data_IF_586539650717
#
_entry.id   IF_586539650717
#
_cell.length_a   1.000
_cell.length_b   1.000
_cell.length_c   1.000
_cell.angle_alpha   90.00
_cell.angle_beta   90.00
_cell.angle_gamma   90.00
#
_symmetry.space_group_name_H-M   'P 1'
#
loop_
_entity.id
_entity.type
_entity.pdbx_description
1 polymer ?
#
# COMPACT_ATOMS: atom_id res chain seq x y z
N UNK A 1 13.81 -1.46 -9.30
CA UNK A 1 12.19 -2.08 -8.56
C UNK A 1 11.40 -0.81 -8.29
N UNK A 2 10.35 -1.64 -8.37
CA UNK A 2 9.05 -0.52 -8.36
C UNK A 2 8.31 -0.59 -7.09
N UNK A 3 7.80 0.42 -6.71
CA UNK A 3 7.66 -0.04 -4.97
C UNK A 3 5.76 0.59 -5.27
N UNK A 4 4.78 -0.21 -4.55
CA UNK A 4 3.69 0.72 -4.60
C UNK A 4 3.38 0.30 -3.39
N UNK A 5 2.77 1.86 -2.47
CA UNK A 5 2.59 1.92 -0.77
C UNK A 5 1.03 2.06 -1.45
N UNK A 6 0.32 1.34 -1.26
CA UNK A 6 -0.70 1.24 -1.12
C UNK A 6 -1.53 1.22 0.57
N UNK A 7 -2.09 2.22 0.78
CA UNK A 7 -2.79 2.39 2.11
C UNK A 7 -4.02 1.61 2.26
N UNK A 8 -4.21 1.36 3.35
CA UNK A 8 -5.43 0.50 3.75
C UNK A 8 -6.78 1.42 3.67
N UNK A 9 -8.28 0.46 3.11
CA UNK A 9 -9.09 1.37 2.72
C UNK A 9 -9.88 2.22 4.38
N UNK A 10 -11.03 2.33 4.09
CA UNK A 10 -11.65 3.06 4.88
C UNK A 10 -12.09 1.48 5.86
N UNK A 11 -11.67 1.97 7.14
CA UNK A 11 -12.15 0.82 8.66
C UNK A 11 -13.15 1.27 9.16
N UNK A 12 -14.13 0.70 10.19
CA UNK A 12 -15.17 1.12 11.27
C UNK A 12 -14.17 1.49 11.81
N UNK A 13 -15.10 3.02 12.47
CA UNK A 13 -14.62 3.56 13.56
C UNK A 13 -14.56 2.65 14.80
N UNK A 14 -13.69 2.79 16.03
CA UNK A 14 -13.84 1.98 17.08
C UNK A 14 -14.53 2.78 18.67
N UNK A 15 -15.72 3.69 18.01
CA UNK A 15 -16.45 4.71 18.91
C UNK A 15 -16.88 3.83 20.21
N UNK A 16 -17.07 2.58 20.18
CA UNK A 16 -17.66 2.26 21.30
C UNK A 16 -16.51 1.57 21.98
N UNK A 17 -15.52 1.66 21.67
CA UNK A 17 -14.27 1.27 22.57
C UNK A 17 -14.20 -0.56 22.58
N UNK A 18 -15.06 -1.20 22.11
CA UNK A 18 -14.78 -2.86 21.44
C UNK A 18 -13.72 -3.47 20.92
N UNK A 19 -13.42 -3.01 19.86
CA UNK A 19 -12.13 -3.25 19.56
C UNK A 19 -11.09 -2.01 19.52
N UNK A 20 -9.91 -2.94 19.48
CA UNK A 20 -8.47 -1.78 19.58
C UNK A 20 -8.21 -1.98 18.65
N UNK A 21 -7.39 -0.86 18.08
CA UNK A 21 -7.17 -0.21 17.08
C UNK A 21 -6.41 -1.47 16.35
N UNK A 22 -6.23 -2.07 16.24
CA UNK A 22 -5.70 -3.39 15.27
C UNK A 22 -6.40 -4.36 14.84
N UNK A 23 -7.85 -4.08 15.32
CA UNK A 23 -8.74 -5.27 15.63
C UNK A 23 -9.71 -4.56 14.20
N UNK A 24 -9.92 -3.18 13.99
CA UNK A 24 -10.41 -2.68 13.21
C UNK A 24 -10.70 -3.20 11.87
N UNK A 25 -11.96 -3.77 11.07
CA UNK A 25 -11.79 -4.37 10.34
C UNK A 25 -12.66 -3.23 8.90
N UNK A 26 -12.65 -3.45 7.68
CA UNK A 26 -12.79 -2.29 6.62
C UNK A 26 -14.62 -2.44 6.86
N UNK A 27 -14.50 -1.13 6.60
CA UNK A 27 -16.27 -0.99 6.22
C UNK A 27 -16.27 -1.42 4.76
N UNK A 28 -17.94 -1.98 4.62
CA UNK A 28 -18.71 -2.51 3.31
C UNK A 28 -17.78 -1.70 2.26
N UNK A 29 -17.67 -0.52 2.74
CA UNK A 29 -17.90 0.80 1.91
C UNK A 29 -16.19 0.74 1.14
N UNK A 30 -15.09 0.42 2.49
CA UNK A 30 -13.76 0.13 2.36
C UNK A 30 -13.65 -1.30 1.17
N UNK A 31 -13.98 -1.79 1.38
CA UNK A 31 -14.25 -3.28 0.74
C UNK A 31 -14.50 -3.08 -0.68
N UNK A 32 -15.61 -1.95 -1.42
CA UNK A 32 -16.54 -1.97 -2.58
C UNK A 32 -15.05 -1.50 -2.93
N UNK A 33 -14.37 -0.32 -2.69
CA UNK A 33 -13.66 1.02 -2.65
C UNK A 33 -12.22 0.37 -3.28
N UNK A 34 -12.08 -0.61 -2.44
CA UNK A 34 -10.71 -1.71 -2.76
C UNK A 34 -10.61 -2.10 -4.32
N UNK A 35 -12.17 -3.15 -3.95
CA UNK A 35 -12.49 -3.85 -5.22
C UNK A 35 -12.24 -2.72 -6.50
N UNK A 36 -12.95 -1.92 -6.45
CA UNK A 36 -12.91 -0.91 -7.61
C UNK A 36 -11.81 -0.60 -7.96
N UNK A 37 -10.35 -0.46 -6.73
CA UNK A 37 -8.88 0.18 -7.02
C UNK A 37 -8.23 -0.90 -7.93
N UNK A 38 -8.61 -2.65 -7.41
CA UNK A 38 -7.99 -3.43 -7.37
C UNK A 38 -7.86 -3.56 -9.47
N UNK A 39 -9.58 -3.71 -9.91
CA UNK A 39 -10.25 -3.54 -11.45
C UNK A 39 -8.90 -2.53 -12.01
N UNK A 40 -9.28 -1.14 -11.39
CA UNK A 40 -8.38 -0.09 -11.58
C UNK A 40 -6.67 -0.22 -12.46
N UNK A 41 -6.21 -1.33 -11.23
CA UNK A 41 -4.71 -1.37 -11.26
C UNK A 41 -4.21 -2.47 -12.15
N UNK A 42 -5.82 -3.62 -12.34
CA UNK A 42 -5.36 -4.47 -13.51
C UNK A 42 -5.33 -4.05 -14.49
N UNK A 43 -6.13 -3.18 -14.75
CA UNK A 43 -6.02 -2.20 -16.06
C UNK A 43 -4.95 -1.20 -16.78
N UNK A 44 -4.30 -0.80 -15.27
CA UNK A 44 -3.51 -0.54 -15.92
C UNK A 44 -2.13 -0.86 -16.10
N UNK A 45 -2.48 -2.30 -15.97
CA UNK A 45 -1.00 -3.40 -15.98
C UNK A 45 -0.08 -3.62 -14.83
N UNK A 46 -0.27 -3.03 -13.58
CA UNK A 46 0.19 -3.01 -12.54
C UNK A 46 0.25 -4.90 -12.48
N UNK A 47 1.13 -5.27 -12.29
CA UNK A 47 2.07 -7.10 -12.09
C UNK A 47 2.91 -6.68 -10.94
N UNK A 48 2.11 -6.61 -9.74
CA UNK A 48 3.34 -6.82 -8.53
C UNK A 48 3.68 -8.32 -8.55
N UNK A 49 4.88 -8.84 -8.13
CA UNK A 49 5.06 -10.32 -8.23
C UNK A 49 5.28 -10.63 -6.55
N UNK A 50 5.02 -9.32 -5.33
CA UNK A 50 4.57 -9.92 -4.31
C UNK A 50 4.06 -9.10 -3.81
N UNK A 51 3.18 -9.31 -2.87
CA UNK A 51 2.02 -8.27 -2.19
C UNK A 51 2.28 -9.02 -0.55
N UNK A 52 2.70 -7.53 -0.02
CA UNK A 52 3.33 -7.55 1.50
C UNK A 52 2.23 -6.97 2.44
N UNK A 53 1.22 -7.53 3.71
CA UNK A 53 0.69 -6.28 4.16
C UNK A 53 1.25 -6.46 5.69
N UNK A 54 0.46 -4.89 6.64
CA UNK A 54 0.64 -5.14 7.34
C UNK A 54 -0.05 -6.29 8.46
N UNK A 55 -0.39 -6.46 9.42
CA UNK A 55 -0.48 -7.42 10.22
C UNK A 55 -2.19 -6.78 10.91
N UNK A 56 -2.36 -5.59 10.71
CA UNK A 56 -3.67 -4.91 11.20
C UNK A 56 -4.56 -5.53 10.54
N UNK A 57 -6.01 -5.65 11.02
CA UNK A 57 -6.89 -6.24 10.25
C UNK A 57 -7.45 -5.74 9.34
N UNK A 58 -7.41 -4.27 9.34
CA UNK A 58 -7.97 -2.88 8.15
C UNK A 58 -7.28 -2.97 7.13
N UNK A 59 -5.69 -3.20 6.95
CA UNK A 59 -4.56 -3.36 5.91
C UNK A 59 -4.56 -5.04 5.57
N UNK A 60 -4.81 -5.99 6.37
CA UNK A 60 -4.65 -7.59 5.64
C UNK A 60 -6.19 -7.74 5.03
N UNK A 61 -7.32 -7.16 5.43
CA UNK A 61 -8.63 -7.34 4.36
C UNK A 61 -8.45 -6.63 3.17
N UNK A 62 -7.77 -5.12 3.22
CA UNK A 62 -7.19 -4.60 2.03
C UNK A 62 -6.51 -5.41 0.72
N UNK A 63 -5.26 -6.16 1.48
CA UNK A 63 -4.87 -6.89 0.72
C UNK A 63 -5.30 -8.25 0.09
N UNK A 64 -5.72 -8.78 1.29
CA UNK A 64 -6.98 -10.17 0.62
C UNK A 64 -7.50 -9.47 -0.99
N UNK A 65 -8.06 -8.52 -0.88
CA UNK A 65 -9.33 -8.03 -1.99
C UNK A 65 -8.50 -7.61 -2.82
N UNK A 66 -7.29 -6.77 -2.92
CA UNK A 66 -5.86 -6.72 -4.04
C UNK A 66 -5.39 -8.31 -4.76
N UNK A 67 -4.97 -8.95 -3.48
CA UNK A 67 -4.50 -10.13 -3.98
C UNK A 67 -5.31 -11.27 -4.61
N UNK A 68 -7.00 -11.12 -4.05
CA UNK A 68 -7.64 -11.71 -5.05
C UNK A 68 -8.03 -11.78 -6.18
N UNK A 69 -7.77 -10.74 -6.62
CA UNK A 69 -7.81 -9.62 -7.97
C UNK A 69 -6.47 -9.81 -8.71
N UNK A 70 -5.42 -9.59 -8.10
CA UNK A 70 -4.20 -9.83 -8.79
C UNK A 70 -3.77 -11.04 -8.68
N UNK A 71 -4.13 -11.98 -8.39
CA UNK A 71 -4.10 -13.86 -7.81
C UNK A 71 -2.80 -13.55 -7.54
N UNK A 72 -2.61 -12.50 -6.37
CA UNK A 72 -1.07 -12.96 -5.73
C UNK A 72 -2.10 -13.37 -4.11
N UNK A 73 -0.79 -14.43 -3.51
CA UNK A 73 -0.75 -14.51 -2.40
C UNK A 73 -0.78 -13.43 -1.61
N UNK A 74 -1.46 -12.96 -0.58
CA UNK A 74 -0.43 -11.62 0.53
C UNK A 74 0.39 -12.55 1.64
N UNK A 75 1.26 -11.67 1.61
CA UNK A 75 2.37 -12.31 2.88
C UNK A 75 2.28 -11.41 3.59
N UNK A 76 1.66 -11.68 4.82
CA UNK A 76 2.38 -10.77 6.22
C UNK A 76 3.28 -10.07 6.73
N UNK A 77 3.55 -8.97 6.99
CA UNK A 77 4.79 -8.59 7.69
C UNK A 77 4.64 -7.95 8.31
N UNK A 78 5.58 -8.28 9.84
CA UNK A 78 5.01 -7.28 11.11
C UNK A 78 6.33 -6.07 10.90
N UNK A 79 6.97 -5.87 9.80
CA UNK A 79 7.49 -4.42 9.44
C UNK A 79 7.02 -3.65 9.11
N UNK A 80 5.81 -3.78 8.44
CA UNK A 80 4.71 -2.92 7.87
C UNK A 80 3.29 -2.64 8.94
N UNK A 81 3.30 -3.15 9.99
CA UNK A 81 3.00 -2.35 11.04
C UNK A 81 3.17 -0.58 11.71
N UNK A 82 2.64 -0.31 12.20
CA UNK A 82 2.35 1.02 13.18
C UNK A 82 3.75 1.52 13.51
N UNK A 83 4.42 2.73 12.45
CA UNK A 83 6.51 2.91 12.49
C UNK A 83 7.52 2.53 11.60
N UNK A 84 6.37 1.82 10.43
CA UNK A 84 7.21 1.51 9.37
C UNK A 84 8.03 2.82 8.62
N UNK A 85 8.87 2.55 8.44
CA UNK A 85 10.12 3.65 7.97
C UNK A 85 11.30 2.65 6.75
N UNK A 86 11.89 3.78 6.41
CA UNK A 86 13.19 3.30 5.50
C UNK A 86 13.64 1.91 5.71
N UNK A 87 13.96 2.07 6.91
CA UNK A 87 15.14 0.91 7.36
C UNK A 87 13.86 -0.26 7.38
N UNK A 88 12.93 -0.54 7.71
CA UNK A 88 12.27 -1.59 7.81
C UNK A 88 11.69 -1.83 6.03
N UNK A 89 11.76 -1.15 5.41
CA UNK A 89 11.78 -1.35 3.88
C UNK A 89 12.85 -1.68 3.23
N UNK A 90 13.89 -0.99 3.65
CA UNK A 90 15.01 -1.45 2.69
C UNK A 90 15.04 -3.59 3.79
N UNK A 91 14.90 -3.43 4.86
CA UNK A 91 14.80 -5.20 4.87
C UNK A 91 13.87 -5.85 4.40
N UNK A 92 12.41 -5.32 3.91
CA UNK A 92 11.61 -6.08 3.24
C UNK A 92 12.01 -6.60 1.74
N UNK A 93 12.96 -5.13 0.74
CA UNK A 93 13.37 -5.74 -0.04
C UNK A 93 14.79 -6.22 -0.49
N UNK A 94 15.33 -6.92 0.55
CA UNK A 94 16.14 -7.00 0.51
C UNK A 94 16.65 -8.53 0.11
N UNK A 95 17.61 -8.67 -1.24
CA UNK A 95 17.31 -9.16 -1.78
C UNK A 95 16.85 -9.56 -3.45
N UNK A 96 15.98 -8.53 -3.91
CA UNK A 96 15.01 -8.25 -5.03
C UNK A 96 15.90 -7.31 -5.62
N UNK A 97 15.51 -7.78 -7.35
CA UNK A 97 16.40 -6.96 -8.37
C UNK A 97 15.73 -5.93 -8.53
N UNK A 98 16.37 -5.50 -9.25
CA UNK A 98 16.18 -4.08 -10.21
C UNK A 98 14.67 -4.13 -10.92
N UNK A 99 13.93 -5.25 -11.70
CA UNK A 99 12.70 -5.35 -12.40
C UNK A 99 11.67 -5.85 -11.37
N UNK A 100 11.65 -6.16 -10.21
CA UNK A 100 10.86 -6.52 -9.07
C UNK A 100 9.91 -5.31 -9.30
N UNK A 101 8.60 -5.73 -8.98
CA UNK A 101 7.34 -5.43 -8.56
C UNK A 101 7.00 -5.54 -7.20
N UNK A 102 6.88 -4.81 -5.99
CA UNK A 102 6.46 -5.14 -5.16
C UNK A 102 5.33 -4.04 -4.26
N UNK A 103 4.19 -4.81 -4.16
CA UNK A 103 2.79 -3.83 -3.72
C UNK A 103 3.04 -4.27 -1.79
N UNK A 104 3.18 -3.07 -1.19
CA UNK A 104 3.11 -3.16 0.02
C UNK A 104 1.50 -2.31 0.46
N UNK A 105 1.12 -2.88 1.61
CA UNK A 105 -0.37 -2.06 2.34
C UNK A 105 -0.30 -2.02 3.67
N UNK A 106 -0.23 -0.80 3.63
CA UNK A 106 0.12 -0.44 5.45
C UNK A 106 -0.92 1.15 5.76
N UNK A 107 0.10 1.78 6.41
CA UNK A 107 -0.41 2.96 7.18
C UNK A 107 0.06 4.39 6.89
N UNK A 108 -0.89 5.23 7.27
CA UNK A 108 -0.51 6.75 7.15
C UNK A 108 -0.02 7.12 9.08
N UNK A 109 0.95 7.87 9.20
CA UNK A 109 1.76 8.83 8.37
C UNK A 109 2.68 7.82 7.72
N UNK A 110 3.46 6.65 7.99
CA UNK A 110 4.34 6.14 7.79
C UNK A 110 4.87 5.69 6.74
N UNK A 111 3.92 6.10 5.46
CA UNK A 111 3.63 5.99 4.29
C UNK A 111 4.55 7.01 3.43
N UNK A 112 3.88 8.36 3.78
CA UNK A 112 3.89 9.56 3.41
C UNK A 112 5.17 9.79 3.61
N UNK A 113 5.98 9.57 5.20
CA UNK A 113 7.48 9.48 5.36
C UNK A 113 8.17 9.16 4.61
N UNK A 114 8.08 7.67 4.64
CA UNK A 114 9.06 6.81 4.15
C UNK A 114 8.98 7.59 2.31
N UNK A 115 8.07 7.50 1.55
CA UNK A 115 7.62 8.18 0.20
C UNK A 115 8.72 9.59 0.20
N UNK A 116 8.28 10.13 1.10
CA UNK A 116 8.88 11.32 1.17
C UNK A 116 10.77 11.45 1.55
N UNK A 117 11.40 10.22 2.34
CA UNK A 117 12.44 9.84 2.46
C UNK A 117 13.17 9.29 0.90
N UNK A 118 12.70 8.95 0.72
CA UNK A 118 13.09 8.13 -0.61
C UNK A 118 13.20 9.33 -1.78
N UNK A 119 12.59 10.17 -1.67
CA UNK A 119 11.83 10.76 -3.28
C UNK A 119 12.49 12.38 -3.09
N UNK A 120 13.16 12.52 -1.77
CA UNK A 120 12.80 14.50 -1.19
C UNK A 120 11.37 15.29 -1.49
N UNK A 121 10.61 14.70 -2.05
CA UNK A 121 9.13 14.97 -2.16
C UNK A 121 8.35 15.59 -0.66
N UNK A 122 8.30 16.55 -0.39
CA UNK A 122 7.66 16.75 0.90
C UNK A 122 6.45 16.88 0.75
N UNK A 123 5.59 16.96 1.87
CA UNK A 123 3.99 17.13 1.30
C UNK A 123 2.85 16.04 1.27
N UNK A 124 3.77 14.65 0.84
CA UNK A 124 3.06 13.53 0.17
C UNK A 124 1.71 13.06 1.10
N UNK A 125 0.27 13.06 0.58
CA UNK A 125 -0.63 12.26 1.57
C UNK A 125 -1.41 11.41 0.51
N UNK A 126 -0.85 9.67 1.38
CA UNK A 126 -1.71 8.96 0.69
C UNK A 126 -2.90 8.61 1.20
N UNK A 127 -4.21 8.76 0.21
CA UNK A 127 -5.48 8.70 0.78
C UNK A 127 -5.74 7.47 1.43
N UNK A 128 -6.82 7.17 2.43
CA UNK A 128 -7.53 5.66 2.35
C UNK A 128 -7.88 5.07 1.69
N UNK A 129 -7.45 3.82 0.82
CA UNK A 129 -7.36 3.29 -0.59
C UNK A 129 -6.81 3.58 -1.84
N UNK A 130 -5.68 4.63 -1.31
CA UNK A 130 -5.14 5.13 -2.69
C UNK A 130 -3.64 4.88 -2.49
N UNK A 131 -2.68 5.01 -3.90
CA UNK A 131 -1.74 4.65 -4.15
C UNK A 131 -0.86 5.12 -4.62
N UNK A 132 0.34 5.27 -3.74
CA UNK A 132 1.93 5.76 -4.76
C UNK A 132 2.58 5.07 -5.27
N UNK A 133 2.92 5.08 -6.23
CA UNK A 133 4.02 4.65 -6.88
C UNK A 133 5.67 5.45 -6.76
N UNK A 134 6.90 4.38 -5.88
CA UNK A 134 8.17 4.98 -6.20
C UNK A 134 9.15 4.09 -7.13
N UNK A 135 9.32 4.49 -8.47
CA UNK A 135 10.45 3.71 -8.98
C UNK A 135 11.75 3.98 -8.16
N UNK A 136 12.53 2.98 -7.50
CA UNK A 136 13.95 2.60 -6.92
C UNK A 136 14.88 2.92 -7.83
N UNK A 137 16.09 3.50 -8.10
CA UNK A 137 16.87 3.72 -8.89
C UNK A 137 18.11 3.52 -8.00
N UNK A 138 18.33 3.26 -6.59
CA UNK A 138 19.55 3.58 -5.88
C UNK A 138 19.32 2.38 -4.63
N UNK A 139 20.12 1.66 -4.34
CA UNK A 139 19.89 0.41 -3.14
C UNK A 139 20.83 0.59 -2.42
N UNK A 140 21.39 1.48 -2.18
CA UNK A 140 22.41 1.60 -1.10
C UNK A 140 23.10 3.47 -0.98
N UNK A 141 22.36 3.87 -0.41
CA UNK A 141 21.17 4.23 0.39
C UNK A 141 19.66 3.91 -0.68
N UNK A 142 18.57 3.25 -0.24
CA UNK A 142 17.29 3.71 -1.00
C UNK A 142 17.01 4.85 -1.56
N UNK A 143 16.72 5.20 -2.89
CA UNK A 143 16.22 6.77 -3.44
C UNK A 143 15.70 5.70 -4.70
N UNK A 144 14.57 6.98 -4.76
CA UNK A 144 13.76 6.80 -5.91
C UNK A 144 13.59 8.06 -6.39
N UNK A 145 12.27 7.65 -6.87
CA UNK A 145 11.39 8.80 -8.06
C UNK A 145 9.83 8.82 -7.42
N UNK A 146 9.40 9.18 -7.11
CA UNK A 146 7.49 9.34 -7.22
C UNK A 146 6.69 9.76 -8.38
N UNK A 147 6.25 8.26 -9.20
CA UNK A 147 5.91 8.20 -10.18
C UNK A 147 4.72 8.84 -10.27
N UNK A 148 3.97 8.20 -9.76
CA UNK A 148 2.52 8.30 -9.47
C UNK A 148 1.42 8.85 -7.82
N UNK A 149 0.55 9.38 -7.85
CA UNK A 149 -0.22 9.34 -6.24
C UNK A 149 -1.74 9.36 -6.97
N UNK A 150 -1.94 8.26 -6.89
CA UNK A 150 -3.44 8.41 -7.27
C UNK A 150 -4.44 7.91 -5.82
N UNK A 151 -5.59 9.10 -5.91
CA UNK A 151 -6.55 9.00 -4.91
C UNK A 151 -7.48 7.77 -5.31
N UNK A 152 -8.28 7.55 -4.63
CA UNK A 152 -9.76 6.08 -4.64
C UNK A 152 -10.59 7.49 -5.65
N UNK A 153 -10.82 8.38 -5.60
CA UNK A 153 -11.03 9.00 -6.46
C UNK A 153 -11.28 9.15 -8.26
N UNK A 154 -10.01 8.98 -8.33
CA UNK A 154 -9.19 8.91 -9.71
C UNK A 154 -9.46 7.09 -10.25
N UNK A 155 -9.37 6.43 -9.07
CA UNK A 155 -9.32 4.88 -9.27
C UNK A 155 -11.00 4.42 -9.46
N UNK A 156 -11.88 5.20 -9.08
CA UNK A 156 -13.00 5.04 -9.05
C UNK A 156 -13.66 5.43 -10.62
N UNK A 157 -12.89 6.04 -11.50
CA UNK A 157 -13.35 6.35 -12.37
C UNK A 157 -13.53 5.23 -13.66
N UNK A 158 -14.83 5.46 -14.21
CA UNK A 158 -14.94 4.27 -15.15
C UNK A 158 -13.50 3.80 -16.25
N UNK A 159 -12.83 2.87 -15.87
CA UNK A 159 -11.95 2.87 -17.87
C UNK A 159 -13.01 1.66 -18.67
N UNK A 160 -13.52 2.65 -19.44
CA UNK A 160 -13.77 2.26 -20.85
C UNK A 160 -13.62 1.17 -21.45
#
# INVERSE_FOLDING_TARGET
MRLYFFRHALAVDNTDGKLTDAERPLTSRGVARTEQAARFLEALGVRPGVLYSSPLVRARETADVLGERLKLPVKERAELAPGFDVGALARLVEGLGESDEVMLVGHEPDFSSTIAALTGVGNVVVKKGGLARVDVHATGPLQGSLVWLLTPRIMDLKVR
#
